data_IF_008631194870
#
_entry.id   IF_008631194870
#
_cell.length_a   1.000
_cell.length_b   1.000
_cell.length_c   1.000
_cell.angle_alpha   90.00
_cell.angle_beta   90.00
_cell.angle_gamma   90.00
#
_symmetry.space_group_name_H-M   'P 1'
#
loop_
_entity.id
_entity.type
_entity.pdbx_description
1 polymer ?
#
# COMPACT_ATOMS: atom_id res chain seq x y z
N UNK A 1 -6.89 -2.19 -16.24
CA UNK A 1 -5.91 -1.21 -15.25
C UNK A 1 -6.50 -1.37 -14.19
N UNK A 2 -6.05 -0.87 -12.83
CA UNK A 2 -6.66 -0.73 -11.72
C UNK A 2 -7.49 0.40 -11.80
N UNK A 3 -8.73 -0.49 -10.91
CA UNK A 3 -9.58 1.01 -10.89
C UNK A 3 -9.02 2.40 -10.40
N UNK A 4 -8.60 2.19 -9.01
CA UNK A 4 -7.82 3.63 -8.90
C UNK A 4 -6.53 3.27 -8.60
N UNK A 5 -5.63 4.16 -9.31
CA UNK A 5 -4.12 4.20 -9.54
C UNK A 5 -3.47 5.52 -9.03
N UNK A 6 -2.33 5.44 -8.18
CA UNK A 6 -1.57 6.77 -8.22
C UNK A 6 -0.10 6.28 -8.02
N UNK A 7 0.55 7.82 -8.10
CA UNK A 7 2.09 7.46 -7.80
C UNK A 7 1.89 7.79 -6.28
N UNK A 8 3.16 6.90 -5.17
CA UNK A 8 3.95 7.45 -4.06
C UNK A 8 5.35 7.51 -3.63
N UNK A 9 5.56 8.13 -2.62
CA UNK A 9 7.16 7.71 -2.41
C UNK A 9 7.14 6.67 -1.58
N UNK A 10 7.98 5.67 -1.50
CA UNK A 10 8.48 4.59 -0.54
C UNK A 10 8.94 5.11 0.39
N UNK A 11 8.41 5.31 1.75
CA UNK A 11 9.14 6.01 2.92
C UNK A 11 9.84 4.76 4.05
N UNK A 12 9.49 3.34 3.59
CA UNK A 12 10.43 2.18 4.33
C UNK A 12 10.17 1.15 3.56
N UNK A 13 11.10 0.52 3.71
CA UNK A 13 11.16 -1.24 3.03
C UNK A 13 11.59 -2.07 4.04
N UNK A 14 11.24 -3.51 4.38
CA UNK A 14 11.32 -4.58 5.43
C UNK A 14 11.19 -5.32 4.90
N UNK A 15 12.35 -6.22 3.97
CA UNK A 15 12.27 -7.20 4.38
C UNK A 15 12.02 -8.76 4.73
N UNK A 16 11.04 -9.44 4.72
CA UNK A 16 10.60 -10.58 5.61
C UNK A 16 11.06 -11.76 4.89
N UNK A 17 12.11 -12.01 3.86
CA UNK A 17 12.51 -12.95 3.60
C UNK A 17 11.85 -13.48 2.10
N UNK A 18 10.79 -13.57 1.80
CA UNK A 18 10.04 -14.16 0.08
C UNK A 18 9.98 -12.96 -0.04
N UNK A 19 8.99 -11.87 0.90
CA UNK A 19 8.02 -10.91 1.13
C UNK A 19 9.17 -9.62 1.17
N UNK A 20 8.64 -8.82 1.05
CA UNK A 20 9.05 -7.04 1.42
C UNK A 20 7.73 -6.53 1.86
N UNK A 21 7.64 -5.95 3.13
CA UNK A 21 6.74 -4.70 3.16
C UNK A 21 7.32 -3.69 2.90
N UNK A 22 6.25 -2.34 2.48
CA UNK A 22 6.51 -1.25 1.73
C UNK A 22 5.68 -0.33 1.92
N UNK A 23 6.12 0.39 2.82
CA UNK A 23 5.38 1.25 3.14
C UNK A 23 5.70 2.63 2.26
N UNK A 24 4.28 3.13 2.29
CA UNK A 24 4.53 4.47 1.33
C UNK A 24 3.20 5.63 1.90
N UNK A 25 3.56 7.12 1.70
CA UNK A 25 2.20 7.72 1.85
C UNK A 25 1.41 8.38 1.00
N UNK A 26 -0.30 7.45 0.79
CA UNK A 26 -0.79 8.08 0.01
C UNK A 26 -2.32 9.13 0.34
N UNK A 27 -2.10 9.76 -0.17
CA UNK A 27 -2.95 11.09 0.41
C UNK A 27 -3.04 11.80 1.75
N UNK A 28 -1.61 11.71 2.17
CA UNK A 28 -0.95 12.03 2.92
C UNK A 28 -1.38 10.84 4.74
N UNK A 29 -1.97 9.70 4.08
CA UNK A 29 -2.22 8.16 4.78
C UNK A 29 -1.21 7.34 4.53
N UNK A 30 -0.32 6.68 5.93
CA UNK A 30 -0.03 5.43 5.47
C UNK A 30 -0.04 4.40 4.99
N UNK A 31 0.09 3.94 4.08
CA UNK A 31 -0.05 2.76 3.39
C UNK A 31 0.74 1.58 3.27
N UNK A 32 0.51 0.29 4.09
CA UNK A 32 1.54 -0.73 3.22
C UNK A 32 1.13 -1.78 1.98
N UNK A 33 1.86 -1.94 1.75
CA UNK A 33 1.73 -2.62 0.42
C UNK A 33 3.28 -4.35 0.43
N UNK A 34 2.85 -5.39 0.34
CA UNK A 34 3.37 -6.65 0.69
C UNK A 34 4.09 -6.40 -1.40
N UNK A 35 4.97 -6.60 -1.44
CA UNK A 35 5.94 -7.22 -2.62
C UNK A 35 6.56 -8.15 -2.55
N UNK A 36 6.71 -8.97 -3.76
CA UNK A 36 7.72 -10.07 -3.54
C UNK A 36 9.28 -9.29 -3.69
N UNK A 37 9.80 -9.88 -3.29
CA UNK A 37 11.83 -9.99 -2.64
C UNK A 37 12.36 -9.68 -4.01
N UNK A 38 11.93 -9.91 -5.08
CA UNK A 38 12.53 -9.70 -6.66
C UNK A 38 11.73 -8.64 -7.08
N UNK A 39 11.25 -7.69 -6.69
CA UNK A 39 10.56 -6.53 -7.19
C UNK A 39 10.69 -5.27 -5.68
N UNK A 40 11.84 -5.32 -5.22
CA UNK A 40 11.61 -4.26 -4.05
C UNK A 40 12.37 -3.34 -4.26
N UNK A 41 11.28 -2.11 -4.04
CA UNK A 41 11.77 -0.93 -4.29
C UNK A 41 12.61 -0.39 -3.51
N UNK A 42 13.61 0.61 -3.68
CA UNK A 42 14.20 1.51 -2.26
C UNK A 42 13.73 2.90 -1.89
N UNK A 43 14.06 2.66 -0.48
CA UNK A 43 13.68 4.37 0.08
C UNK A 43 13.19 5.18 -1.32
N UNK A 44 13.17 6.38 -0.93
CA UNK A 44 12.49 7.25 -1.76
C UNK A 44 12.20 7.15 -3.23
N UNK A 45 12.17 5.99 -3.86
CA UNK A 45 11.15 5.93 -5.03
C UNK A 45 10.01 6.23 -5.18
N UNK A 46 9.73 6.48 -6.19
CA UNK A 46 8.75 6.73 -6.87
C UNK A 46 8.17 5.63 -7.43
N UNK A 47 7.06 5.04 -6.47
CA UNK A 47 6.25 3.85 -7.31
C UNK A 47 4.79 3.86 -7.53
N UNK A 48 4.38 3.30 -8.76
CA UNK A 48 3.19 2.88 -8.96
C UNK A 48 2.37 2.33 -8.27
N UNK A 49 1.33 2.69 -7.22
CA UNK A 49 0.14 1.76 -6.79
C UNK A 49 -1.06 1.86 -7.34
N UNK A 50 -1.83 0.89 -7.58
CA UNK A 50 -3.48 0.58 -7.69
C UNK A 50 -3.64 -0.65 -6.92
N UNK A 51 -5.35 -0.50 -6.96
CA UNK A 51 -5.97 -1.46 -6.08
C UNK A 51 -7.61 -1.05 -6.17
N UNK A 52 -8.09 -2.11 -6.06
CA UNK A 52 -9.19 -2.18 -6.40
C UNK A 52 -10.79 -2.03 -5.47
N UNK A 53 -11.23 -0.64 -5.34
CA UNK A 53 -12.33 -0.08 -4.35
C UNK A 53 -12.90 -1.62 -3.77
N UNK A 54 -12.95 -2.21 -4.33
CA UNK A 54 -14.99 -3.15 -4.42
C UNK A 54 -14.33 -4.16 -3.95
N UNK A 55 -12.98 -4.26 -3.52
CA UNK A 55 -12.01 -5.64 -2.72
C UNK A 55 -11.71 -4.46 -0.87
N UNK A 56 -11.64 -3.65 -0.44
CA UNK A 56 -11.69 -2.82 0.80
C UNK A 56 -12.61 -3.36 1.20
N UNK A 57 -12.69 -2.88 2.82
CA UNK A 57 -13.94 -3.65 3.97
C UNK A 57 -13.81 -1.74 4.57
N UNK A 58 -14.85 -1.70 4.60
CA UNK A 58 -15.08 -0.44 4.92
C UNK A 58 -15.95 -0.59 6.66
N UNK A 59 -15.41 0.52 7.23
CA UNK A 59 -16.11 0.43 8.61
C UNK A 59 -16.59 1.49 9.32
N UNK A 60 -17.62 1.71 10.19
CA UNK A 60 -18.48 2.91 10.35
C UNK A 60 -17.05 3.69 11.78
N UNK A 61 -17.00 4.87 11.99
CA UNK A 61 -16.03 5.18 12.18
C UNK A 61 -16.31 5.28 13.94
N UNK A 62 -17.65 5.28 14.31
CA UNK A 62 -18.02 5.55 15.51
C UNK A 62 -17.89 4.28 16.33
N UNK A 63 -18.43 3.16 15.74
CA UNK A 63 -19.11 1.80 15.97
C UNK A 63 -17.64 0.57 15.77
N UNK A 64 -16.72 0.76 14.72
CA UNK A 64 -15.95 0.03 14.31
C UNK A 64 -16.62 -1.34 13.66
N UNK A 65 -17.83 -1.33 13.25
CA UNK A 65 -18.75 -2.70 12.63
C UNK A 65 -18.19 -1.72 11.26
N UNK A 66 -17.79 -3.43 10.38
CA UNK A 66 -17.59 -3.50 8.96
C UNK A 66 -19.06 -3.37 8.22
N UNK A 67 -19.22 -2.21 7.33
CA UNK A 67 -20.16 -2.24 6.41
C UNK A 67 -19.79 -2.80 5.03
#
# INVERSE_FOLDING_TARGET
>A
GWPFAATANVEVVEPMGSDTLVWLKLGGQNFTVRVTSERTPKNGDPVGVGFDPMRASLFDAQTGNRI
#
